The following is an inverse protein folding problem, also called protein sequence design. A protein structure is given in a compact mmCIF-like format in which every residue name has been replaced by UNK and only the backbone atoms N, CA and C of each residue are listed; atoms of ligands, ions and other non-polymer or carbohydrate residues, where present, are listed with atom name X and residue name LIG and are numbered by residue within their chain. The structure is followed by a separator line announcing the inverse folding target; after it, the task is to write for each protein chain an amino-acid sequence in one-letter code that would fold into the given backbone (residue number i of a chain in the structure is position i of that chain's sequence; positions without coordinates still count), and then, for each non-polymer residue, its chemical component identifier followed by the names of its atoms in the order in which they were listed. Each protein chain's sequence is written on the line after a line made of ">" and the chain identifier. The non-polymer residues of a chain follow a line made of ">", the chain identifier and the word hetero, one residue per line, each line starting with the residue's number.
data_IF_480501662962
#
_entry.id   IF_480501662962
#
_cell.length_a   1.000
_cell.length_b   1.000
_cell.length_c   1.000
_cell.angle_alpha   90.00
_cell.angle_beta   90.00
_cell.angle_gamma   90.00
#
_symmetry.space_group_name_H-M   'P 1'
#
loop_
_entity.id
_entity.type
_entity.pdbx_description
1 polymer ?
#
# COMPACT_ATOMS: atom_id res chain seq x y z
N UNK A 1 17.30 17.77 0.95
CA UNK A 1 15.91 18.64 1.78
C UNK A 1 15.54 18.19 2.69
N UNK A 2 15.44 19.27 3.96
CA UNK A 2 14.93 19.22 5.33
C UNK A 2 12.80 18.94 5.18
N UNK A 3 12.94 17.43 5.54
CA UNK A 3 11.46 16.87 5.39
C UNK A 3 10.70 16.15 6.75
N UNK A 4 9.18 17.04 6.70
CA UNK A 4 8.80 16.45 7.62
C UNK A 4 7.76 15.24 7.10
N UNK A 5 7.15 13.95 7.93
CA UNK A 5 6.27 13.27 6.90
C UNK A 5 5.69 12.86 8.44
N UNK A 6 4.48 13.06 8.25
CA UNK A 6 3.30 12.72 9.28
C UNK A 6 2.15 11.77 9.00
N UNK A 7 2.49 10.53 9.31
CA UNK A 7 1.90 9.56 9.22
C UNK A 7 1.05 8.93 10.76
N UNK A 8 -0.30 8.61 10.58
CA UNK A 8 -0.71 7.77 12.04
C UNK A 8 -0.43 6.99 12.79
N UNK A 9 0.17 5.65 12.18
CA UNK A 9 0.44 4.61 12.22
C UNK A 9 2.00 4.46 11.76
N UNK A 10 2.80 3.71 12.53
CA UNK A 10 4.20 3.38 12.31
C UNK A 10 4.62 2.17 12.41
N UNK A 11 5.41 1.35 12.35
CA UNK A 11 6.05 0.04 12.55
C UNK A 11 7.25 0.47 13.56
N UNK A 12 7.30 -0.64 14.80
CA UNK A 12 7.14 -1.82 14.75
C UNK A 12 5.46 -2.30 15.09
N UNK A 13 5.04 -1.05 16.16
CA UNK A 13 3.77 -1.54 16.32
C UNK A 13 2.59 -1.59 15.62
N UNK A 14 2.20 -1.20 14.51
CA UNK A 14 1.50 -1.58 13.35
C UNK A 14 2.06 -1.78 12.17
N UNK A 15 1.50 -2.75 11.73
CA UNK A 15 2.19 -3.30 10.17
C UNK A 15 0.86 -3.31 9.13
N UNK A 16 1.25 -2.47 8.24
CA UNK A 16 0.16 -2.12 7.16
C UNK A 16 1.08 -1.70 5.99
N UNK A 17 0.05 -1.55 4.93
CA UNK A 17 0.50 -1.11 3.98
C UNK A 17 1.24 0.29 3.55
N UNK A 18 0.61 1.17 4.42
CA UNK A 18 1.03 2.30 4.35
C UNK A 18 2.14 2.83 5.70
N UNK A 19 1.97 1.91 6.34
CA UNK A 19 2.76 1.52 7.57
C UNK A 19 4.48 1.51 6.82
N UNK A 20 4.18 0.25 6.38
CA UNK A 20 5.83 -0.15 5.96
C UNK A 20 5.72 0.64 4.48
N UNK A 21 5.37 0.99 3.80
CA UNK A 21 5.71 1.93 2.48
C UNK A 21 6.23 3.32 3.34
N UNK A 22 5.69 3.83 4.19
CA UNK A 22 5.92 5.11 5.14
C UNK A 22 7.61 4.68 5.33
N UNK A 23 7.65 3.29 6.32
CA UNK A 23 9.11 3.08 6.55
C UNK A 23 10.68 3.06 5.03
N UNK A 24 9.55 2.82 4.51
CA UNK A 24 11.03 2.33 3.27
C UNK A 24 11.00 3.50 2.17
N UNK A 25 10.06 4.45 1.85
CA UNK A 25 9.70 5.36 1.85
C UNK A 25 10.79 6.57 2.43
N UNK A 26 10.74 6.55 3.93
CA UNK A 26 11.63 7.45 4.48
C UNK A 26 13.15 6.89 4.19
N UNK A 27 13.10 5.18 4.67
CA UNK A 27 14.75 5.50 4.55
C UNK A 27 15.39 5.48 2.81
N UNK A 28 14.66 5.60 1.63
CA UNK A 28 15.12 5.98 0.14
C UNK A 28 15.53 7.38 0.12
N UNK A 29 14.48 8.16 0.84
CA UNK A 29 14.45 9.50 0.85
C UNK A 29 16.10 9.92 1.41
N UNK A 30 16.20 8.98 2.77
CA UNK A 30 17.48 9.67 3.68
C UNK A 30 18.81 9.61 2.49
N UNK A 31 18.56 8.12 2.04
CA UNK A 31 19.55 7.54 1.28
C UNK A 31 19.59 8.50 -0.04
N UNK A 32 18.82 9.17 -0.30
CA UNK A 32 19.05 10.40 -1.17
C UNK A 32 19.16 11.36 -0.75
N UNK A 33 20.23 12.04 0.23
CA UNK A 33 20.65 13.11 0.88
C UNK A 33 18.89 13.92 1.06
N UNK A 34 18.46 13.52 1.77
CA UNK A 34 16.85 14.08 2.58
C UNK A 34 17.51 13.79 3.95
N UNK A 35 17.15 14.95 5.12
CA UNK A 35 16.94 14.76 6.14
C UNK A 35 15.36 14.87 6.19
N UNK A 36 15.06 13.39 6.98
CA UNK A 36 13.84 12.74 6.49
C UNK A 36 13.84 13.18 8.33
N UNK A 37 12.15 13.32 8.94
CA UNK A 37 12.14 13.18 10.31
C UNK A 37 10.44 12.51 10.40
N UNK A 38 9.95 11.71 10.74
CA UNK A 38 8.70 10.60 10.36
C UNK A 38 7.68 10.95 11.97
N UNK A 39 6.83 12.02 11.98
CA UNK A 39 6.10 12.33 12.99
C UNK A 39 4.44 11.25 13.64
N UNK A 40 4.65 9.97 13.93
CA UNK A 40 3.65 8.66 14.36
C UNK A 40 3.46 8.68 15.87
N UNK A 41 2.30 8.17 16.11
CA UNK A 41 1.74 7.70 17.56
C UNK A 41 3.20 7.57 18.34
N UNK A 42 2.83 7.77 19.56
CA UNK A 42 3.61 6.47 20.49
C UNK A 42 2.41 5.73 21.38
N UNK A 43 3.50 4.20 21.47
CA UNK A 43 3.21 3.03 22.27
C UNK A 43 4.06 2.90 23.25
N UNK A 44 3.62 2.23 24.19
CA UNK A 44 4.32 1.72 25.18
C UNK A 44 5.42 0.96 24.84
N UNK A 45 5.17 0.01 23.88
CA UNK A 45 6.28 -1.01 23.92
C UNK A 45 7.21 -0.41 21.74
N UNK A 46 7.29 0.94 22.33
CA UNK A 46 8.09 1.29 21.34
C UNK A 46 9.53 1.27 21.14
N UNK A 47 10.33 0.63 20.20
CA UNK A 47 11.56 0.35 20.44
C UNK A 47 12.08 1.28 19.88
N UNK A 48 13.58 1.00 20.25
CA UNK A 48 14.70 1.91 20.21
C UNK A 48 14.65 2.72 18.77
N UNK A 49 14.08 3.85 17.87
CA UNK A 49 14.22 3.99 16.65
C UNK A 49 15.64 4.61 16.32
N UNK A 50 16.47 4.67 17.25
CA UNK A 50 18.41 5.27 16.93
C UNK A 50 18.81 4.43 15.86
N UNK A 51 18.44 2.75 15.55
CA UNK A 51 19.65 1.98 13.92
C UNK A 51 18.45 2.67 12.44
N UNK A 52 17.66 3.43 12.59
CA UNK A 52 16.83 4.09 11.53
C UNK A 52 17.41 5.28 10.77
N UNK A 53 17.92 5.12 9.73
CA UNK A 53 19.03 6.13 9.04
C UNK A 53 18.14 7.89 8.96
N UNK A 54 17.10 7.79 9.13
CA UNK A 54 15.89 9.30 9.56
C UNK A 54 15.60 9.12 11.02
N UNK A 55 15.03 10.17 11.46
CA UNK A 55 14.37 10.50 13.30
C UNK A 55 12.94 10.25 13.40
N UNK A 56 12.67 9.55 13.89
CA UNK A 56 11.29 9.67 14.42
C UNK A 56 10.74 10.14 15.21
N UNK A 57 9.71 10.63 15.52
CA UNK A 57 9.17 11.78 16.62
C UNK A 57 7.29 10.64 16.46
N UNK A 58 7.79 10.07 18.06
CA UNK A 58 6.90 9.40 18.75
C UNK A 58 5.62 10.34 19.35
N UNK A 59 4.78 10.94 18.88
CA UNK A 59 4.24 11.75 19.38
C UNK A 59 2.63 11.11 20.19
N UNK A 60 2.58 11.59 21.77
CA UNK A 60 2.32 11.32 22.85
C UNK A 60 0.39 11.44 22.40
N UNK A 61 -0.53 10.07 22.73
CA UNK A 61 -1.74 10.12 22.62
C UNK A 61 -2.44 9.46 23.95
N UNK A 62 -3.75 9.90 24.15
CA UNK A 62 -4.38 9.16 25.30
C UNK A 62 -5.01 7.89 24.47
N UNK A 63 -4.76 6.83 25.13
CA UNK A 63 -5.34 5.02 24.49
C UNK A 63 -6.81 4.66 24.95
N UNK A 64 -7.35 5.64 25.38
CA UNK A 64 -8.16 5.55 26.22
C UNK A 64 -9.48 4.50 24.81
N UNK A 65 -9.68 5.07 23.28
CA UNK A 65 -10.80 4.45 22.81
C UNK A 65 -9.58 4.58 21.42
N UNK A 66 -9.98 4.16 20.57
CA UNK A 66 -9.22 4.11 18.81
C UNK A 66 -9.51 5.92 18.59
N UNK A 67 -11.05 5.91 18.85
CA UNK A 67 -11.32 7.28 18.27
C UNK A 67 -10.48 8.82 19.40
N UNK A 68 -10.45 8.35 20.62
CA UNK A 68 -9.78 9.21 21.57
C UNK A 68 -8.34 9.58 21.49
N UNK A 69 -7.50 8.33 20.79
CA UNK A 69 -5.98 8.06 20.34
C UNK A 69 -5.86 8.90 19.01
N UNK A 70 -6.64 8.91 18.13
CA UNK A 70 -6.91 9.57 16.62
C UNK A 70 -6.78 11.05 17.32
N UNK A 71 -7.49 11.81 18.03
CA UNK A 71 -8.06 12.83 17.94
C UNK A 71 -7.27 13.54 18.88
N UNK A 72 -6.12 12.99 20.03
CA UNK A 72 -5.32 13.19 20.90
C UNK A 72 -3.47 13.60 20.11
N UNK A 73 -4.00 12.38 19.10
CA UNK A 73 -2.86 12.86 18.39
C UNK A 73 -2.67 13.47 17.51
N UNK A 74 -3.75 13.97 16.58
CA UNK A 74 -4.03 15.06 15.85
C UNK A 74 -3.42 16.32 16.03
N UNK A 75 -4.46 16.30 17.44
CA UNK A 75 -3.60 17.76 18.52
C UNK A 75 -2.13 17.75 18.56
N UNK A 76 -1.90 16.57 19.54
CA UNK A 76 -0.34 16.75 19.87
C UNK A 76 0.55 16.78 18.64
N UNK A 77 0.20 16.33 17.31
CA UNK A 77 1.07 15.93 16.31
C UNK A 77 1.09 17.88 15.68
N UNK A 78 -0.05 18.34 15.43
CA UNK A 78 -0.68 19.50 15.10
C UNK A 78 0.69 20.78 15.62
N UNK A 79 0.50 20.44 17.35
CA UNK A 79 1.38 21.41 18.11
C UNK A 79 2.54 21.60 18.18
N UNK A 80 3.16 20.25 17.66
CA UNK A 80 4.81 19.51 17.70
C UNK A 80 5.06 20.19 16.04
N UNK A 81 4.20 19.76 15.20
CA UNK A 81 4.87 21.06 13.90
C UNK A 81 4.65 22.01 13.78
N UNK A 82 3.27 22.98 14.00
CA UNK A 82 4.03 24.38 14.56
C UNK A 82 5.04 25.08 15.59
N UNK A 83 5.64 24.42 16.47
CA UNK A 83 6.36 24.10 17.11
C UNK A 83 7.86 24.31 16.11
N UNK A 84 7.91 22.84 15.13
CA UNK A 84 8.89 23.00 14.54
C UNK A 84 8.85 23.20 13.16
N UNK A 85 8.10 23.78 12.71
CA UNK A 85 7.70 24.00 11.36
C UNK A 85 9.18 24.54 10.60
N UNK A 86 9.89 25.63 11.02
CA UNK A 86 10.95 26.85 10.64
C UNK A 86 11.49 25.78 10.09
N UNK A 87 12.14 24.39 10.96
CA UNK A 87 13.33 23.28 11.05
C UNK A 87 12.87 22.56 9.42
N UNK A 88 11.85 22.80 9.10
CA UNK A 88 11.30 21.79 7.68
C UNK A 88 11.40 22.70 6.32
N UNK A 89 11.63 22.51 5.44
CA UNK A 89 11.07 22.86 4.05
C UNK A 89 9.88 22.38 3.22
N UNK A 90 9.43 21.27 3.59
CA UNK A 90 8.06 21.03 3.57
C UNK A 90 7.21 19.57 4.29
N UNK A 91 6.00 19.57 4.92
CA UNK A 91 5.55 18.55 5.18
C UNK A 91 4.86 17.61 4.24
N UNK A 92 5.02 16.32 4.52
CA UNK A 92 4.46 15.45 3.41
C UNK A 92 3.48 14.69 4.89
N UNK A 93 1.97 15.01 4.32
CA UNK A 93 1.11 13.90 5.05
C UNK A 93 0.60 12.86 4.12
N UNK A 94 0.70 11.52 4.81
CA UNK A 94 0.44 10.52 4.34
C UNK A 94 -1.07 10.55 5.16
N UNK A 95 -1.88 9.70 3.52
CA UNK A 95 -3.24 9.98 3.69
C UNK A 95 -3.61 10.95 3.89
N UNK A 96 -4.44 11.62 3.58
CA UNK A 96 -5.33 12.97 3.18
C UNK A 96 -6.71 13.43 4.33
N UNK A 97 -6.73 11.97 4.98
CA UNK A 97 -7.50 12.35 6.38
C UNK A 97 -7.06 11.25 7.10
N UNK A 98 -6.93 11.61 8.74
CA UNK A 98 -7.04 12.95 8.74
C UNK A 98 -5.32 13.96 8.91
N UNK A 99 -4.25 13.40 8.31
CA UNK A 99 -2.93 14.41 8.03
C UNK A 99 -3.43 15.22 7.10
N UNK A 100 -3.91 15.66 6.29
CA UNK A 100 -3.79 16.67 5.39
C UNK A 100 -4.61 17.41 5.72
N UNK A 101 -5.35 17.54 6.77
CA UNK A 101 -6.35 18.70 7.43
C UNK A 101 -4.97 19.33 8.64
N UNK A 102 -4.38 18.57 9.18
CA UNK A 102 -2.68 18.58 10.44
C UNK A 102 -2.43 19.45 9.11
N UNK A 103 -1.83 19.46 8.06
CA UNK A 103 -1.32 19.63 7.21
C UNK A 103 -1.01 21.40 6.78
N UNK A 104 -2.69 21.44 6.22
CA UNK A 104 -3.74 22.33 6.26
C UNK A 104 -3.28 23.27 7.37
N UNK A 105 -3.53 23.17 8.61
CA UNK A 105 -4.00 23.72 9.71
C UNK A 105 -2.43 24.24 9.92
N UNK A 106 -1.08 23.50 9.78
CA UNK A 106 0.06 24.14 9.74
C UNK A 106 0.45 25.02 8.90
N UNK A 107 0.27 24.59 8.31
CA UNK A 107 0.18 26.04 6.31
C UNK A 107 -0.12 27.14 6.78
N UNK A 108 -1.75 26.95 7.73
CA UNK A 108 -2.15 28.59 7.48
C UNK A 108 -1.28 29.21 8.88
N UNK A 109 -0.82 28.60 9.85
CA UNK A 109 -0.65 29.18 10.93
C UNK A 109 0.90 29.25 10.87
N UNK A 110 1.99 28.63 9.86
CA UNK A 110 3.50 28.80 10.07
C UNK A 110 4.16 29.10 8.96
N UNK A 111 3.34 29.07 7.66
CA UNK A 111 3.09 28.98 6.08
C UNK A 111 4.43 27.63 5.48
N UNK A 112 4.72 27.12 6.67
CA UNK A 112 4.89 25.80 5.85
C UNK A 112 3.95 25.29 5.06
N UNK A 113 4.69 24.67 3.45
CA UNK A 113 3.97 24.16 2.27
C UNK A 113 4.22 22.48 2.90
N UNK A 114 2.79 22.38 2.42
CA UNK A 114 2.80 20.84 2.71
C UNK A 114 1.82 20.22 1.35
N UNK A 115 2.18 18.66 1.25
CA UNK A 115 0.93 18.13 0.07
C UNK A 115 0.41 16.81 0.79
N UNK A 116 -0.01 16.04 0.32
CA UNK A 116 -1.55 14.80 1.09
C UNK A 116 -1.50 13.77 -0.30
N UNK A 117 -1.50 13.04 0.39
CA UNK A 117 -1.63 11.66 0.03
C UNK A 117 -2.85 10.73 -0.25
N UNK A 118 -3.75 10.43 -1.29
CA UNK A 118 -4.97 9.42 -0.83
C UNK A 118 -4.28 8.47 -1.68
N UNK A 119 -4.70 7.19 -0.56
CA UNK A 119 -3.95 5.83 -0.53
C UNK A 119 -5.21 4.94 -0.67
N UNK A 120 -6.58 5.16 -1.03
CA UNK A 120 -7.54 4.30 -1.21
C UNK A 120 -8.80 4.42 0.19
N UNK A 121 -8.63 3.15 0.94
CA UNK A 121 -9.24 3.23 2.35
C UNK A 121 -9.49 4.88 2.86
N UNK A 122 -8.46 5.78 3.46
CA UNK A 122 -8.64 6.76 3.77
C UNK A 122 -9.29 8.19 2.97
N UNK A 123 -9.69 7.85 1.58
CA UNK A 123 -10.94 8.37 1.03
C UNK A 123 -12.01 7.40 0.72
N UNK A 124 -11.95 6.31 0.05
CA UNK A 124 -12.90 5.74 0.20
C UNK A 124 -14.37 5.58 1.32
N UNK A 125 -13.45 5.06 2.45
CA UNK A 125 -14.11 4.51 3.81
C UNK A 125 -14.77 6.01 4.17
N UNK A 126 -14.13 7.51 4.45
CA UNK A 126 -14.02 8.50 4.60
C UNK A 126 -15.00 8.97 4.30
N UNK A 127 -15.41 9.82 3.03
CA UNK A 127 -15.54 10.68 1.87
C UNK A 127 -17.12 10.88 1.96
N UNK A 128 -17.60 9.86 3.00
CA UNK A 128 -19.13 9.78 2.74
C UNK A 128 -19.92 10.13 4.40
N UNK A 129 -18.86 9.94 5.24
CA UNK A 129 -19.22 11.23 6.67
C UNK A 129 -18.91 12.47 6.57
N UNK A 130 -20.31 13.20 6.93
CA UNK A 130 -20.07 14.73 6.56
C UNK A 130 -18.72 15.55 6.95
N UNK A 131 -18.57 15.44 8.21
CA UNK A 131 -17.38 16.03 8.75
C UNK A 131 -16.10 15.59 8.47
N UNK A 132 -15.68 14.49 7.94
CA UNK A 132 -14.81 13.91 7.06
C UNK A 132 -14.32 14.13 5.67
N UNK A 133 -15.59 14.09 4.73
CA UNK A 133 -16.10 15.24 3.49
C UNK A 133 -15.33 16.29 3.33
N UNK A 134 -16.12 16.87 4.32
CA UNK A 134 -15.30 18.51 4.60
C UNK A 134 -14.29 18.86 4.74
N UNK A 135 -13.65 18.12 5.47
CA UNK A 135 -11.96 17.88 5.78
C UNK A 135 -10.93 17.38 4.36
N UNK A 136 -11.98 16.81 4.00
CA UNK A 136 -11.16 15.92 2.48
C UNK A 136 -11.34 17.17 1.56
N UNK A 137 -12.74 18.13 1.35
CA UNK A 137 -12.55 18.79 0.04
C UNK A 137 -11.93 19.94 0.48
N UNK A 138 -11.51 20.67 1.79
CA UNK A 138 -10.44 21.73 2.50
C UNK A 138 -9.07 21.22 1.77
N UNK A 139 -8.56 19.90 1.69
CA UNK A 139 -7.12 19.79 1.72
C UNK A 139 -7.13 19.62 0.07
N UNK A 140 -8.65 19.21 -0.55
CA UNK A 140 -8.28 18.59 -2.32
C UNK A 140 -8.05 20.40 -2.83
N UNK A 141 -8.99 21.53 -1.96
CA UNK A 141 -8.71 22.57 -2.46
C UNK A 141 -7.23 23.60 -2.50
N UNK A 142 -6.97 23.10 -1.22
CA UNK A 142 -5.76 23.73 -0.88
C UNK A 142 -4.43 23.85 -1.19
N UNK A 143 -3.87 22.37 -1.48
CA UNK A 143 -2.68 21.96 -1.98
C UNK A 143 -2.75 20.93 -3.09
N UNK A 144 -1.45 20.76 -3.32
CA UNK A 144 -0.88 19.20 -4.34
C UNK A 144 -1.55 18.27 -3.52
N UNK A 145 -2.50 17.21 -4.08
CA UNK A 145 -2.52 15.75 -3.47
C UNK A 145 -1.96 14.12 -4.63
N UNK A 146 -1.41 13.92 -3.91
CA UNK A 146 -0.86 12.92 -4.53
C UNK A 146 -2.28 11.71 -4.98
N UNK A 147 -2.20 10.51 -5.67
CA UNK A 147 -3.31 9.28 -5.48
C UNK A 147 -2.00 8.37 -5.82
N UNK A 148 -2.70 7.33 -5.67
CA UNK A 148 -2.15 5.97 -5.76
C UNK A 148 -2.06 5.47 -7.43
N UNK A 149 -3.46 5.83 -8.00
CA UNK A 149 -3.38 4.89 -9.44
C UNK A 149 -4.70 6.02 -9.74
N UNK A 150 -4.74 6.03 -11.39
CA UNK A 150 -5.57 7.07 -12.03
C UNK A 150 -7.45 6.85 -11.60
N UNK A 151 -7.36 5.68 -11.63
CA UNK A 151 -8.50 5.57 -10.74
C UNK A 151 -9.27 6.32 -10.01
N UNK A 152 -8.24 6.37 -9.21
CA UNK A 152 -8.79 6.92 -7.94
C UNK A 152 -8.42 8.42 -8.33
N UNK A 153 -7.57 9.00 -9.11
CA UNK A 153 -7.50 10.27 -9.80
C UNK A 153 -9.11 10.99 -10.22
N UNK A 154 -9.75 9.92 -11.19
CA UNK A 154 -10.54 9.85 -11.88
C UNK A 154 -11.98 9.97 -11.06
N UNK A 155 -12.26 8.99 -9.87
CA UNK A 155 -12.69 9.12 -8.69
C UNK A 155 -13.01 10.43 -8.04
N UNK A 156 -11.64 10.98 -7.48
CA UNK A 156 -12.13 12.06 -6.83
C UNK A 156 -12.46 13.51 -7.92
N UNK A 157 -11.58 13.01 -8.92
CA UNK A 157 -11.98 14.95 -9.88
C UNK A 157 -13.60 14.45 -10.30
N UNK A 158 -14.26 13.40 -10.36
CA UNK A 158 -15.43 13.06 -10.45
C UNK A 158 -16.53 13.58 -9.15
N UNK A 159 -15.57 13.41 -8.06
CA UNK A 159 -16.86 14.12 -6.55
C UNK A 159 -16.34 15.59 -6.31
N UNK A 160 -15.50 16.12 -6.75
CA UNK A 160 -14.99 17.18 -6.10
C UNK A 160 -14.31 17.93 -7.32
N UNK A 161 -14.50 19.43 -7.32
CA UNK A 161 -14.32 20.56 -7.95
C UNK A 161 -13.03 21.20 -7.84
N UNK A 162 -12.00 21.15 -8.65
CA UNK A 162 -11.09 22.72 -8.24
C UNK A 162 -10.04 21.29 -7.55
N UNK A 163 -9.39 20.79 -8.12
CA UNK A 163 -8.37 19.60 -7.28
C UNK A 163 -6.97 19.73 -8.02
N UNK A 164 -6.07 19.89 -7.73
CA UNK A 164 -4.55 19.49 -8.17
C UNK A 164 -4.16 17.92 -7.57
N UNK A 165 -4.15 17.27 -8.92
CA UNK A 165 -3.80 16.20 -8.37
C UNK A 165 -2.81 15.44 -9.28
N UNK A 166 -2.00 14.65 -8.75
CA UNK A 166 -1.01 14.28 -9.63
C UNK A 166 -0.98 12.49 -9.34
N UNK A 167 -0.86 11.37 -10.44
CA UNK A 167 -0.11 9.75 -10.01
C UNK A 167 0.88 9.50 -9.38
N UNK A 168 1.01 9.53 -8.47
CA UNK A 168 2.38 8.75 -7.82
C UNK A 168 1.84 6.67 -6.85
N UNK A 169 2.21 6.65 -7.74
CA UNK A 169 2.17 4.61 -6.70
C UNK A 169 3.36 4.35 -5.54
N UNK A 170 3.08 3.23 -5.45
CA UNK A 170 3.78 2.73 -4.09
C UNK A 170 5.11 2.39 -5.02
N UNK A 171 6.67 2.69 -4.24
CA UNK A 171 7.54 2.09 -4.15
C UNK A 171 7.86 0.21 -3.80
N UNK A 172 8.47 0.15 -4.44
CA UNK A 172 9.14 -2.06 -4.36
C UNK A 172 10.66 -1.61 -4.61
N UNK A 173 11.08 -2.94 -3.63
CA UNK A 173 12.56 -3.13 -4.08
C UNK A 173 12.61 -4.15 -5.01
N UNK A 174 13.52 -4.67 -5.94
CA UNK A 174 14.35 -5.15 -6.78
C UNK A 174 14.65 -6.04 -6.28
N UNK A 175 14.25 -7.06 -6.22
CA UNK A 175 15.43 -8.09 -5.68
C UNK A 175 15.90 -8.79 -6.68
N UNK A 176 17.59 -9.56 -6.49
CA UNK A 176 18.19 -10.36 -6.92
C UNK A 176 17.63 -11.74 -7.66
N UNK A 177 17.68 -11.94 -7.99
CA UNK A 177 16.89 -13.13 -9.05
C UNK A 177 15.45 -13.06 -9.34
N UNK A 178 15.08 -14.07 -9.65
CA UNK A 178 13.48 -14.08 -10.10
C UNK A 178 13.18 -15.59 -9.43
N UNK A 179 11.84 -15.70 -9.49
CA UNK A 179 11.23 -16.77 -8.54
C UNK A 179 11.42 -17.26 -9.77
N UNK A 180 11.04 -18.87 -8.91
CA UNK A 180 11.48 -20.34 -9.72
C UNK A 180 10.98 -21.32 -8.94
N UNK A 181 9.82 -21.35 -8.36
CA UNK A 181 9.44 -22.05 -7.38
C UNK A 181 8.34 -22.99 -8.47
N UNK A 182 7.14 -23.33 -8.03
CA UNK A 182 6.34 -24.35 -8.75
C UNK A 182 5.19 -24.13 -7.94
N UNK A 183 4.86 -23.22 -6.49
CA UNK A 183 3.48 -22.89 -5.86
C UNK A 183 2.70 -21.87 -6.55
N UNK A 184 1.75 -21.86 -6.64
CA UNK A 184 0.23 -20.13 -6.04
C UNK A 184 1.00 -19.60 -5.37
N UNK A 185 0.79 -18.28 -4.95
CA UNK A 185 1.45 -17.41 -3.92
C UNK A 185 0.08 -16.20 -3.55
N UNK A 186 -0.15 -16.35 -2.39
CA UNK A 186 -1.18 -15.53 -1.90
C UNK A 186 -0.38 -14.89 -0.67
N UNK A 187 -0.06 -13.48 -1.01
CA UNK A 187 0.04 -13.04 0.17
C UNK A 187 -1.06 -11.54 0.76
N UNK A 188 -1.31 -11.60 2.38
CA UNK A 188 -2.31 -10.70 2.48
C UNK A 188 -2.79 -10.74 3.91
N UNK A 189 -3.21 -9.81 4.44
CA UNK A 189 -4.07 -10.38 5.75
C UNK A 189 -5.32 -10.91 5.74
N UNK A 190 -6.00 -12.12 5.80
CA UNK A 190 -6.77 -12.87 5.75
C UNK A 190 -8.23 -12.33 6.51
N UNK A 191 -9.06 -11.57 5.75
CA UNK A 191 -9.92 -10.52 5.69
C UNK A 191 -10.92 -11.35 4.59
N UNK A 192 -12.54 -11.10 4.58
CA UNK A 192 -12.95 -11.30 3.71
C UNK A 192 -13.24 -10.28 2.49
N UNK A 193 -12.56 -9.22 2.93
CA UNK A 193 -12.44 -8.67 1.34
C UNK A 193 -11.22 -9.23 0.56
N UNK A 194 -10.16 -9.73 0.81
CA UNK A 194 -9.62 -10.37 0.05
C UNK A 194 -9.30 -11.34 -0.86
N UNK A 195 -10.39 -12.16 -0.68
CA UNK A 195 -11.27 -12.98 -1.30
C UNK A 195 -10.40 -14.64 -1.39
N UNK A 196 -9.73 -14.88 -0.33
CA UNK A 196 -8.99 -16.06 -0.58
C UNK A 196 -10.45 -17.40 -0.57
N UNK A 197 -11.40 -17.03 -0.39
CA UNK A 197 -11.99 -18.18 -0.37
C UNK A 197 -13.10 -18.40 -1.82
N UNK A 198 -12.77 -17.43 -2.79
CA UNK A 198 -13.17 -17.81 -4.32
C UNK A 198 -11.84 -18.46 -4.69
N UNK A 199 -10.22 -17.65 -4.31
CA UNK A 199 -9.03 -18.45 -4.89
C UNK A 199 -9.14 -20.24 -4.18
N UNK A 200 -9.59 -20.39 -3.38
CA UNK A 200 -9.94 -22.01 -2.71
C UNK A 200 -11.24 -22.26 -3.81
N UNK A 201 -12.22 -21.68 -4.05
CA UNK A 201 -12.86 -22.50 -4.47
C UNK A 201 -12.64 -22.65 -6.70
N UNK A 202 -11.88 -21.61 -6.73
CA UNK A 202 -11.26 -21.81 -8.07
C UNK A 202 -9.86 -22.99 -8.06
N UNK A 203 -9.91 -23.09 -7.46
CA UNK A 203 -9.01 -24.46 -6.97
C UNK A 203 -9.40 -25.84 -6.46
N UNK A 204 -10.65 -25.83 -6.55
CA UNK A 204 -11.22 -27.15 -6.56
C UNK A 204 -10.99 -28.45 -7.70
N UNK A 205 -10.24 -29.10 -7.28
CA UNK A 205 -10.03 -30.16 -8.21
C UNK A 205 -8.87 -29.49 -9.06
N UNK A 206 -8.02 -29.12 -8.92
CA UNK A 206 -7.03 -28.95 -9.42
C UNK A 206 -6.21 -29.16 -8.44
N UNK A 207 -4.47 -29.71 -8.54
CA UNK A 207 -3.68 -30.25 -8.10
C UNK A 207 -2.40 -29.00 -7.30
N UNK A 208 -2.81 -28.59 -7.52
CA UNK A 208 -1.83 -26.86 -7.95
C UNK A 208 -1.58 -26.53 -6.10
N UNK A 209 -0.05 -26.18 -5.37
CA UNK A 209 -0.06 -26.02 -3.89
C UNK A 209 -0.47 -24.52 -4.23
N UNK A 210 -0.87 -24.40 -3.14
CA UNK A 210 -1.07 -22.85 -2.88
C UNK A 210 -0.76 -22.49 -1.15
N UNK A 211 0.53 -21.60 -1.76
CA UNK A 211 1.01 -20.80 -0.67
C UNK A 211 0.39 -20.08 0.25
N UNK A 212 0.13 -19.54 1.02
CA UNK A 212 -0.93 -18.32 1.55
C UNK A 212 -0.23 -17.69 2.73
N UNK A 213 0.13 -16.77 2.74
CA UNK A 213 1.39 -16.26 3.53
C UNK A 213 -0.05 -14.82 4.05
N UNK A 214 0.79 -14.40 5.18
CA UNK A 214 -0.32 -13.94 6.41
C UNK A 214 -1.46 -14.55 7.23
N UNK A 215 -1.88 -13.91 8.05
CA UNK A 215 -2.91 -14.01 9.03
C UNK A 215 -3.75 -12.51 8.98
N UNK A 216 -5.09 -13.45 9.98
CA UNK A 216 -6.29 -12.82 9.82
C UNK A 216 -7.56 -13.17 10.24
N UNK A 217 -8.54 -12.22 10.77
CA UNK A 217 -9.85 -13.14 11.34
C UNK A 217 -10.22 -14.42 10.69
N UNK A 218 -9.68 -14.33 9.52
CA UNK A 218 -11.25 -15.49 8.18
C UNK A 218 -9.59 -16.73 8.28
N UNK A 219 -8.87 -17.02 9.00
CA UNK A 219 -7.92 -18.05 8.84
C UNK A 219 -8.46 -19.37 9.10
N UNK A 220 -9.26 -19.40 10.17
CA UNK A 220 -9.73 -20.58 10.94
C UNK A 220 -10.69 -21.10 9.61
N UNK A 221 -11.47 -20.35 9.25
CA UNK A 221 -12.59 -20.44 8.29
C UNK A 221 -12.13 -20.37 6.82
N UNK A 222 -11.28 -20.39 6.56
CA UNK A 222 -10.03 -20.49 5.23
C UNK A 222 -9.58 -21.90 5.49
N UNK A 223 -8.82 -22.28 6.38
CA UNK A 223 -7.83 -23.77 6.79
C UNK A 223 -9.22 -24.43 6.37
N UNK A 224 -10.49 -24.14 7.35
CA UNK A 224 -11.72 -25.25 7.32
C UNK A 224 -12.50 -25.70 5.89
N UNK A 225 -12.57 -24.36 4.77
CA UNK A 225 -12.85 -24.21 3.73
C UNK A 225 -11.48 -25.25 2.54
N UNK A 226 -10.43 -24.97 2.76
CA UNK A 226 -9.38 -25.35 2.06
C UNK A 226 -9.57 -27.13 2.22
N UNK A 227 -9.71 -27.56 3.57
CA UNK A 227 -9.55 -28.77 4.00
C UNK A 227 -11.35 -29.62 3.12
N UNK A 228 -12.29 -28.90 3.33
CA UNK A 228 -13.36 -29.14 2.62
C UNK A 228 -13.58 -29.43 1.42
N UNK A 229 -12.70 -28.64 0.71
CA UNK A 229 -12.55 -28.94 -0.76
C UNK A 229 -11.14 -29.43 -1.28
N UNK A 230 -10.73 -30.17 -0.67
CA UNK A 230 -9.49 -30.64 -0.83
C UNK A 230 -8.34 -30.11 -1.64
N UNK A 231 -8.59 -29.13 -1.21
CA UNK A 231 -7.15 -27.85 -2.04
C UNK A 231 -5.88 -28.38 -1.03
N UNK A 232 -4.71 -28.21 -2.02
CA UNK A 232 -3.47 -28.38 -1.31
C UNK A 232 -2.67 -27.16 -0.72
N UNK A 233 -2.87 -26.46 0.40
CA UNK A 233 -2.95 -24.95 0.60
C UNK A 233 -2.05 -24.93 1.85
N UNK A 234 -0.99 -24.43 2.17
CA UNK A 234 -0.41 -24.01 3.28
C UNK A 234 -0.73 -22.77 4.13
N UNK A 235 -0.98 -22.69 4.79
CA UNK A 235 -0.82 -21.33 5.88
C UNK A 235 -0.04 -20.86 6.70
N UNK A 236 0.85 -20.17 6.11
CA UNK A 236 2.08 -19.94 6.91
C UNK A 236 1.99 -18.54 8.28
N UNK A 237 0.90 -18.21 7.77
CA UNK A 237 0.99 -17.11 9.13
C UNK A 237 1.36 -15.59 8.71
N UNK A 238 1.52 -14.51 10.06
CA UNK A 238 2.11 -13.34 9.71
C UNK A 238 3.72 -13.15 9.21
N UNK A 239 4.56 -12.55 8.88
CA UNK A 239 5.72 -12.72 8.87
C UNK A 239 6.55 -11.96 8.28
N UNK A 240 7.60 -11.24 8.46
CA UNK A 240 7.95 -9.83 8.49
C UNK A 240 8.14 -9.40 7.06
N UNK A 241 8.27 -8.02 6.60
CA UNK A 241 8.02 -7.46 5.39
C UNK A 241 8.95 -7.70 4.73
N UNK A 242 10.35 -8.14 5.62
CA UNK A 242 11.53 -7.89 5.25
C UNK A 242 11.68 -9.31 4.40
N UNK A 243 10.85 -10.73 4.68
CA UNK A 243 10.94 -12.35 4.60
C UNK A 243 9.86 -11.96 3.17
N UNK A 244 8.87 -11.73 3.11
CA UNK A 244 7.88 -11.58 1.59
C UNK A 244 8.77 -12.18 0.87
N UNK A 245 9.80 -11.57 0.29
CA UNK A 245 10.31 -12.00 -0.81
C UNK A 245 10.81 -13.43 -0.89
N UNK A 246 10.89 -13.64 -0.14
CA UNK A 246 11.41 -15.36 0.20
C UNK A 246 10.36 -16.34 -0.55
N UNK A 247 9.29 -16.15 0.56
CA UNK A 247 7.84 -16.77 0.13
C UNK A 247 7.58 -16.68 -1.16
N UNK A 248 7.61 -15.39 -2.02
CA UNK A 248 7.35 -15.17 -3.30
C UNK A 248 8.25 -16.07 -4.25
N UNK A 249 9.49 -16.35 -3.72
CA UNK A 249 9.98 -16.96 -4.72
C UNK A 249 9.75 -18.41 -4.89
N UNK A 250 8.84 -19.02 -4.25
CA UNK A 250 8.09 -20.56 -3.99
C UNK A 250 7.61 -20.56 -5.03
N UNK A 251 6.85 -19.14 -6.02
CA UNK A 251 6.01 -19.25 -6.40
C UNK A 251 5.99 -19.41 -8.23
N UNK A 252 5.48 -19.76 -8.80
CA UNK A 252 4.94 -19.92 -10.17
C UNK A 252 3.99 -18.61 -10.64
N UNK A 253 3.19 -17.85 -9.76
CA UNK A 253 2.08 -17.51 -9.97
C UNK A 253 1.77 -16.61 -9.13
N UNK A 254 1.31 -15.44 -8.36
CA UNK A 254 0.60 -14.52 -7.67
C UNK A 254 -0.62 -14.37 -7.71
N UNK A 255 -1.44 -14.67 -7.11
CA UNK A 255 -3.12 -14.86 -7.24
C UNK A 255 -3.43 -13.54 -5.64
N UNK A 256 -4.27 -12.43 -5.74
CA UNK A 256 -5.09 -11.66 -5.38
C UNK A 256 -6.32 -11.04 -5.57
N UNK A 257 -6.79 -12.52 -5.08
CA UNK A 257 -8.95 -12.61 -5.60
C UNK A 257 -9.55 -11.24 -4.79
N UNK A 258 -9.09 -10.06 -4.99
CA UNK A 258 -9.65 -9.40 -3.53
C UNK A 258 -11.04 -9.05 -3.98
N UNK A 259 -12.15 -8.52 -3.16
CA UNK A 259 -13.58 -8.99 -3.78
C UNK A 259 -13.97 -7.15 -3.49
N UNK A 260 -13.34 -6.48 -2.87
CA UNK A 260 -13.45 -4.77 -2.78
C UNK A 260 -11.99 -4.14 -2.27
N UNK A 261 -12.61 -2.98 -2.94
CA UNK A 261 -11.88 -1.66 -2.09
C UNK A 261 -9.75 -2.02 -1.90
N UNK A 262 -9.18 -2.37 -2.89
CA UNK A 262 -8.06 -2.18 -3.11
C UNK A 262 -7.59 -0.87 -3.66
N UNK A 263 -6.48 -0.40 -3.01
CA UNK A 263 -5.80 0.64 -3.46
C UNK A 263 -4.80 0.35 -4.72
N UNK A 264 -3.07 0.44 -4.01
CA UNK A 264 -2.54 -0.33 -5.13
C UNK A 264 -2.02 -1.08 -3.94
N UNK A 265 -1.94 -2.66 -3.78
CA UNK A 265 -1.59 -3.59 -3.75
C UNK A 265 0.42 -3.67 -3.27
N UNK A 266 0.77 -3.77 -2.29
CA UNK A 266 2.48 -3.68 -2.19
C UNK A 266 2.86 -5.37 -2.32
N UNK A 267 1.62 -6.19 -2.49
CA UNK A 267 2.08 -7.57 -2.35
C UNK A 267 1.98 -7.79 -4.21
N UNK A 268 1.28 -6.73 -4.89
CA UNK A 268 1.33 -7.12 -6.12
C UNK A 268 2.66 -6.76 -6.55
N UNK A 269 2.51 -5.46 -6.31
CA UNK A 269 4.07 -4.89 -6.83
C UNK A 269 5.39 -5.88 -6.61
N UNK A 270 5.54 -6.49 -5.09
CA UNK A 270 6.29 -7.63 -4.91
C UNK A 270 6.74 -8.63 -5.59
N UNK A 271 5.05 -9.63 -6.04
CA UNK A 271 5.51 -10.47 -6.63
C UNK A 271 5.63 -10.03 -8.03
N UNK A 272 5.17 -9.13 -9.17
CA UNK A 272 5.91 -8.41 -10.65
C UNK A 272 7.53 -8.22 -9.83
N UNK A 273 7.79 -7.63 -9.27
CA UNK A 273 9.53 -7.32 -8.79
C UNK A 273 10.22 -8.41 -9.05
N UNK A 274 9.52 -9.73 -8.09
CA UNK A 274 10.20 -10.63 -8.37
C UNK A 274 10.28 -11.86 -9.72
N UNK A 275 9.20 -11.33 -10.93
CA UNK A 275 9.23 -11.88 -12.07
C UNK A 275 7.93 -12.82 -11.94
N UNK A 276 6.95 -12.64 -10.98
CA UNK A 276 5.64 -13.71 -11.15
C UNK A 276 4.66 -13.12 -12.33
N UNK A 277 4.33 -13.67 -12.79
CA UNK A 277 2.90 -13.18 -13.28
C UNK A 277 1.66 -13.16 -12.06
N UNK A 278 0.86 -12.56 -12.47
CA UNK A 278 -0.29 -11.54 -11.84
C UNK A 278 -1.53 -12.13 -11.78
N UNK A 279 -2.45 -12.73 -10.69
CA UNK A 279 -3.94 -12.75 -11.42
C UNK A 279 -4.56 -11.72 -10.08
N UNK A 280 -5.16 -11.04 -10.66
CA UNK A 280 -5.71 -9.57 -10.03
C UNK A 280 -7.66 -9.52 -10.14
N UNK A 281 -8.13 -8.58 -9.25
CA UNK A 281 -9.43 -8.48 -9.76
C UNK A 281 -9.63 -7.13 -9.89
N UNK A 282 -10.59 -6.74 -10.48
CA UNK A 282 -11.19 -5.37 -10.80
C UNK A 282 -11.91 -4.95 -9.80
N UNK A 283 -11.15 -4.72 -8.80
CA UNK A 283 -11.61 -4.07 -7.56
C UNK A 283 -11.32 -2.58 -7.00
N UNK A 284 -10.54 -1.69 -7.80
CA UNK A 284 -10.41 -0.55 -7.70
C UNK A 284 -8.28 -0.27 -8.44
N UNK A 285 -7.75 0.29 -7.50
CA UNK A 285 -6.34 0.78 -8.04
C UNK A 285 -5.42 -0.67 -8.34
N UNK A 286 -5.95 -1.76 -7.58
CA UNK A 286 -4.65 -2.80 -8.25
C UNK A 286 -4.94 -3.31 -10.01
N UNK A 287 -6.24 -2.99 -10.42
CA UNK A 287 -5.94 -3.33 -11.65
C UNK A 287 -5.42 -2.62 -12.55
N UNK A 288 -4.97 -1.06 -11.90
CA UNK A 288 -4.29 0.16 -12.77
C UNK A 288 -2.64 -0.35 -13.14
N UNK A 289 -2.32 -1.51 -11.71
CA UNK A 289 -0.61 -1.76 -11.85
C UNK A 289 -1.22 -3.35 -12.77
N UNK A 290 -1.50 -3.37 -13.35
CA UNK A 290 -1.45 -5.24 -14.22
C UNK A 290 -2.39 -4.69 -15.91
N UNK A 291 -1.21 -4.88 -16.65
CA UNK A 291 -1.59 -4.82 -17.93
C UNK A 291 -2.09 -6.27 -18.19
N UNK A 292 -3.41 -6.24 -18.59
CA UNK A 292 -4.23 -7.81 -18.82
C UNK A 292 -3.47 -8.26 -20.14
N UNK A 293 -3.52 -9.79 -19.90
CA UNK A 293 -3.01 -10.55 -20.63
C UNK A 293 -1.46 -10.39 -20.98
N UNK A 294 -1.26 -9.27 -20.74
CA UNK A 294 0.77 -8.53 -20.61
C UNK A 294 1.39 -9.32 -19.48
N UNK A 295 1.06 -8.28 -18.59
CA UNK A 295 1.82 -8.51 -17.27
C UNK A 295 1.16 -9.73 -16.18
N UNK A 296 0.05 -9.66 -16.63
CA UNK A 296 -0.73 -10.65 -15.77
C UNK A 296 -2.56 -10.76 -16.09
N UNK A 297 -2.89 -11.37 -15.23
CA UNK A 297 -4.66 -11.26 -15.54
C UNK A 297 -5.14 -10.92 -14.50
N UNK A 298 -6.62 -9.97 -15.21
CA UNK A 298 -7.38 -9.23 -14.28
C UNK A 298 -8.92 -9.73 -14.84
N UNK A 299 -9.51 -9.94 -13.76
CA UNK A 299 -10.63 -10.85 -13.33
C UNK A 299 -12.05 -10.20 -13.23
N UNK A 300 -12.67 -10.46 -13.26
CA UNK A 300 -14.29 -9.42 -12.13
C UNK A 300 -13.97 -10.50 -10.49
N UNK A 301 -14.49 -9.59 -9.74
CA UNK A 301 -14.67 -9.62 -8.76
C UNK A 301 -15.64 -10.85 -8.64
N UNK A 302 -15.39 -11.86 -7.15
CA UNK A 302 -16.43 -13.04 -6.87
C UNK A 302 -16.77 -13.99 -8.30
N UNK A 303 -15.73 -13.51 -9.17
CA UNK A 303 -15.63 -14.64 -10.70
C UNK A 303 -14.85 -16.12 -10.57
N UNK A 304 -15.38 -16.87 -9.64
CA UNK A 304 -14.67 -17.98 -9.38
C UNK A 304 -14.50 -18.94 -10.64
N UNK A 305 -15.06 -18.79 -12.23
CA UNK A 305 -14.81 -19.62 -13.30
C UNK A 305 -14.01 -18.83 -13.66
N UNK A 306 -13.94 -17.34 -14.14
CA UNK A 306 -12.45 -16.46 -14.47
C UNK A 306 -11.35 -16.43 -13.85
N UNK A 307 -11.16 -16.45 -12.37
CA UNK A 307 -10.03 -16.81 -11.77
C UNK A 307 -9.48 -18.29 -12.07
N UNK A 308 -10.89 -19.67 -12.32
CA UNK A 308 -9.65 -20.76 -12.57
C UNK A 308 -9.07 -20.65 -13.97
N UNK A 309 -10.02 -20.32 -14.98
CA UNK A 309 -9.10 -20.48 -16.20
C UNK A 309 -8.34 -19.37 -15.95
N UNK A 310 -7.88 -17.99 -15.42
CA UNK A 310 -6.84 -17.35 -15.14
C UNK A 310 -5.25 -18.08 -14.90
N UNK A 311 -5.49 -18.80 -13.50
CA UNK A 311 -4.83 -19.87 -12.84
C UNK A 311 -4.34 -20.93 -13.96
N UNK A 312 -5.34 -22.04 -14.54
CA UNK A 312 -5.42 -22.92 -15.56
C UNK A 312 -4.42 -22.17 -17.01
N UNK A 313 -4.43 -20.62 -16.97
CA UNK A 313 -3.57 -20.28 -18.46
C UNK A 313 -2.06 -20.28 -17.90
N UNK A 314 -1.82 -19.61 -16.67
CA UNK A 314 -0.55 -19.73 -16.15
C UNK A 314 0.28 -20.95 -15.84
N UNK A 315 -0.52 -22.22 -15.16
CA UNK A 315 -0.25 -23.53 -15.17
C UNK A 315 0.36 -24.13 -16.59
N UNK A 316 -0.92 -24.56 -17.01
CA UNK A 316 -0.47 -24.96 -18.48
C UNK A 316 0.31 -24.56 -19.47
N UNK A 317 0.79 -23.05 -19.68
CA UNK A 317 1.66 -22.83 -20.69
C UNK A 317 2.57 -22.09 -20.46
N UNK A 318 3.65 -22.96 -19.53
CA UNK A 318 5.07 -22.37 -19.09
C UNK A 318 5.83 -21.31 -19.76
N UNK A 319 5.84 -21.36 -21.54
CA UNK A 319 6.20 -20.37 -21.51
C UNK A 319 5.71 -18.58 -22.14
N UNK A 320 4.64 -18.61 -21.59
CA UNK A 320 3.88 -17.72 -21.67
C UNK A 320 3.85 -16.92 -20.64
N UNK A 321 3.12 -17.86 -19.13
CA UNK A 321 3.65 -17.44 -17.76
C UNK A 321 5.01 -17.22 -17.63
N UNK A 322 6.58 -17.18 -18.77
CA UNK A 322 7.60 -17.19 -18.14
C UNK A 322 7.77 -15.23 -18.61
N UNK A 323 7.15 -15.38 -20.52
CA UNK A 323 7.16 -14.00 -20.80
C UNK A 323 6.13 -13.22 -19.83
N UNK A 324 5.08 -13.51 -19.64
CA UNK A 324 4.40 -12.26 -18.64
C UNK A 324 5.13 -12.17 -17.32
N UNK A 325 5.67 -13.11 -16.58
CA UNK A 325 6.66 -12.71 -15.18
C UNK A 325 7.17 -11.88 -16.15
N UNK A 326 8.36 -11.78 -16.77
CA UNK A 326 9.30 -11.21 -17.46
C UNK A 326 8.88 -9.70 -17.72
N UNK A 327 7.70 -9.65 -17.94
CA UNK A 327 6.99 -7.85 -18.73
C UNK A 327 6.74 -7.57 -17.33
N UNK A 328 6.25 -8.30 -16.48
CA UNK A 328 5.84 -7.61 -14.99
C UNK A 328 6.53 -7.15 -14.37
N UNK A 329 7.87 -8.07 -14.28
CA UNK A 329 9.16 -7.34 -13.75
C UNK A 329 9.81 -5.99 -14.74
N UNK A 330 9.90 -6.35 -15.78
CA UNK A 330 10.25 -4.91 -16.77
C UNK A 330 8.96 -3.97 -16.43
N UNK A 331 8.11 -3.91 -16.07
CA UNK A 331 7.02 -2.60 -16.09
C UNK A 331 7.17 -2.34 -14.78
N UNK A 332 7.12 -2.87 -13.41
CA UNK A 332 7.47 -2.93 -12.29
C UNK A 332 8.52 -1.64 -12.01
N UNK A 333 9.81 -2.27 -12.53
CA UNK A 333 11.12 -2.15 -12.58
C UNK A 333 10.92 -0.07 -12.98
N UNK A 334 10.48 0.07 -13.60
CA UNK A 334 10.30 0.85 -14.97
C UNK A 334 9.40 2.11 -13.86
N UNK A 335 8.54 1.44 -13.51
CA UNK A 335 7.58 2.42 -13.17
C UNK A 335 6.96 2.13 -11.26
N UNK A 336 7.41 1.70 -10.36
CA UNK A 336 7.77 1.56 -9.14
C UNK A 336 8.60 0.83 -8.45
N UNK A 337 9.91 0.94 -9.27
CA UNK A 337 11.17 0.81 -8.61
C UNK A 337 11.32 2.28 -7.39
N UNK A 338 11.96 1.45 -6.15
CA UNK A 338 12.36 3.12 -5.61
C UNK A 338 12.75 4.29 -6.23
N UNK A 339 13.93 3.98 -7.03
CA UNK A 339 14.64 4.82 -7.65
C UNK A 339 13.55 5.64 -8.55
N UNK A 340 12.51 5.13 -9.51
CA UNK A 340 12.21 6.11 -10.14
C UNK A 340 10.64 7.19 -8.88
N UNK A 341 10.21 6.18 -7.79
CA UNK A 341 9.35 7.19 -7.11
C UNK A 341 9.92 7.88 -6.05
N UNK A 342 11.08 8.21 -6.02
CA UNK A 342 12.00 8.99 -5.38
C UNK A 342 12.29 9.44 -5.80
N UNK A 343 12.54 9.77 -7.49
CA UNK A 343 12.61 10.86 -8.35
C UNK A 343 11.61 11.65 -8.82
N UNK A 344 10.26 10.87 -8.69
CA UNK A 344 8.98 12.02 -9.00
C UNK A 344 8.77 11.90 -7.90
N UNK A 345 8.56 11.78 -6.36
CA UNK A 345 8.92 12.51 -5.59
C UNK A 345 9.60 13.59 -5.13
N UNK A 346 10.75 13.84 -5.74
CA UNK A 346 11.65 14.83 -5.27
C UNK A 346 11.20 16.47 -6.28
N UNK A 347 10.78 15.50 -7.30
CA UNK A 347 9.76 16.55 -8.20
C UNK A 347 9.12 17.30 -7.72
N UNK A 348 7.87 16.75 -6.98
CA UNK A 348 6.68 17.28 -5.96
C UNK A 348 6.99 17.84 -4.99
N UNK A 349 8.43 17.71 -4.34
CA UNK A 349 9.20 18.35 -3.52
C UNK A 349 9.40 19.54 -3.63
N UNK A 350 9.95 19.78 -4.79
CA UNK A 350 10.63 21.17 -5.38
C UNK A 350 9.70 22.00 -5.90
N UNK A 351 8.40 21.42 -6.71
CA UNK A 351 6.98 22.10 -7.02
C UNK A 351 6.09 22.69 -5.62
N UNK A 352 6.50 21.58 -4.54
CA UNK A 352 5.56 22.20 -3.67
C UNK A 352 6.45 23.31 -2.47
N UNK A 353 7.51 23.35 -2.72
CA UNK A 353 8.45 24.09 -1.44
C UNK A 353 8.87 25.12 -2.72
N UNK A 354 8.51 25.75 -3.58
CA UNK A 354 8.67 26.72 -4.29
C UNK A 354 7.16 27.66 -3.60
#
# INVERSE_FOLDING_TARGET
>A
MKVAILVKEFPPNVIGGTETQTKRMARELARADHNVTVYTKAYPDTPDDSTLPYDVVRVPNWRISPFISTLTFVFAATLLLIRDADDYALLQCMMIYPNGFVGQVVNRVRGLPYFAWIRGGDYYFMKDTPGKRWSIDRVLRDTLVLVQTERIARDVRTEFSETTLEVLGNGVDIPEGTADGDKLVFVGRLKEQKGVHVLLHALEGHDEELLVVGDGPERERLEALANRLNVNAEFVGEVDPDDVADYLREGKAFVLPSIRGEGLPNAVLEAMAIGLPVVVTDTGGVADAVIDSETGFVVDPDDVDALEQSISRLTNYPKMRIRMGDAAREWVIKNHSWQNIVGNLETVYRCVAE
#
